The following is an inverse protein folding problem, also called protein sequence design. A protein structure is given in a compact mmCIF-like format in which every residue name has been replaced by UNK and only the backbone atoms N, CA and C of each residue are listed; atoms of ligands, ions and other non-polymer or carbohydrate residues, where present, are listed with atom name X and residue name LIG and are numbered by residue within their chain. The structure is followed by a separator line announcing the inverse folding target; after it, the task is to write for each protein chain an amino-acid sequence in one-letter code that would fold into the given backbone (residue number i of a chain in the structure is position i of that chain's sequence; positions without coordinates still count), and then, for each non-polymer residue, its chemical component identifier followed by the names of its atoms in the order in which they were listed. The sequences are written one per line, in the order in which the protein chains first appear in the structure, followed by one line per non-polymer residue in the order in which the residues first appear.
data_IF_202436439913
#
_entry.id   IF_202436439913
#
_cell.length_a   1.000
_cell.length_b   1.000
_cell.length_c   1.000
_cell.angle_alpha   90.00
_cell.angle_beta   90.00
_cell.angle_gamma   90.00
#
_symmetry.space_group_name_H-M   'P 1'
#
loop_
_entity.id
_entity.type
_entity.pdbx_description
1 polymer ?
#
# COMPACT_ATOMS: atom_id res chain seq x y z
N UNK A 1 -1.79 2.24 -9.96
CA UNK A 1 -1.43 2.56 -9.34
C UNK A 1 -0.56 3.75 -9.52
N UNK A 2 -0.49 5.04 -9.06
CA UNK A 2 -0.05 6.25 -9.19
C UNK A 2 -1.11 6.69 -10.04
N UNK A 3 -2.05 6.65 -10.41
CA UNK A 3 -3.06 7.29 -11.38
C UNK A 3 -4.19 8.17 -10.08
N UNK A 4 -3.70 8.39 -9.03
CA UNK A 4 -4.04 9.87 -8.45
C UNK A 4 -5.21 9.23 -7.85
N UNK A 5 -5.54 8.04 -7.11
CA UNK A 5 -6.83 7.21 -6.36
C UNK A 5 -7.17 8.49 -5.33
N UNK A 6 -6.12 8.31 -4.85
CA UNK A 6 -6.47 9.12 -2.89
C UNK A 6 -7.08 10.63 -3.16
N UNK A 7 -6.07 11.20 -4.81
CA UNK A 7 -6.74 12.65 -4.50
C UNK A 7 -7.84 12.77 -5.14
N UNK A 8 -8.45 11.60 -5.74
CA UNK A 8 -9.68 11.58 -6.29
C UNK A 8 -10.85 11.91 -4.72
N UNK A 9 -10.44 10.39 -4.36
CA UNK A 9 -11.09 10.37 -2.94
C UNK A 9 -10.84 11.97 -1.73
N UNK A 10 -10.09 12.93 -2.03
CA UNK A 10 -9.58 13.81 -0.91
C UNK A 10 -10.24 15.00 -1.70
N UNK A 11 -10.24 15.27 -2.99
CA UNK A 11 -10.89 16.34 -3.78
C UNK A 11 -12.64 16.21 -3.45
N UNK A 12 -13.09 15.04 -3.65
CA UNK A 12 -14.52 14.49 -3.70
C UNK A 12 -14.78 15.06 -2.16
N UNK A 13 -14.00 14.37 -0.93
CA UNK A 13 -14.37 14.91 0.50
C UNK A 13 -14.21 16.72 0.41
N UNK A 14 -13.59 17.00 -0.07
CA UNK A 14 -13.40 18.54 -0.07
C UNK A 14 -15.14 19.16 -0.32
N UNK A 15 -15.14 18.56 -1.16
CA UNK A 15 -16.80 18.65 -2.05
C UNK A 15 -17.42 18.88 -1.04
N UNK A 16 -17.89 17.92 -0.55
CA UNK A 16 -18.93 17.45 0.29
C UNK A 16 -18.80 18.34 1.40
N UNK A 17 -17.47 18.81 2.19
CA UNK A 17 -17.18 19.81 3.42
C UNK A 17 -18.08 20.45 3.18
N UNK A 18 -18.04 21.33 1.90
CA UNK A 18 -18.77 22.67 1.81
C UNK A 18 -20.38 23.19 1.94
N UNK A 19 -20.51 21.82 2.32
CA UNK A 19 -21.69 21.77 3.06
C UNK A 19 -22.19 22.37 4.03
N UNK A 20 -23.45 23.06 4.52
CA UNK A 20 -23.40 23.73 5.83
C UNK A 20 -23.89 22.14 6.84
N UNK A 21 -24.46 21.48 6.25
CA UNK A 21 -24.63 20.05 7.21
C UNK A 21 -23.68 19.22 7.45
N UNK A 22 -23.49 18.62 8.26
CA UNK A 22 -22.76 17.45 8.92
C UNK A 22 -22.00 16.51 7.93
N UNK A 23 -21.21 16.23 7.66
CA UNK A 23 -21.17 14.98 6.87
C UNK A 23 -20.45 13.86 7.32
N UNK A 24 -20.59 12.19 6.86
CA UNK A 24 -19.88 11.31 7.49
C UNK A 24 -19.38 10.70 6.83
N UNK A 25 -17.91 10.47 6.43
CA UNK A 25 -17.40 10.11 5.54
C UNK A 25 -16.56 8.70 6.25
N UNK A 26 -16.63 7.67 5.90
CA UNK A 26 -15.74 6.33 6.00
C UNK A 26 -14.36 5.98 4.75
N UNK A 27 -13.22 6.10 5.38
CA UNK A 27 -12.43 5.03 4.14
C UNK A 27 -12.06 4.20 4.96
N UNK A 28 -12.02 2.87 3.78
CA UNK A 28 -11.53 1.50 4.41
C UNK A 28 -10.13 1.78 3.30
N UNK A 29 -9.55 0.74 4.42
CA UNK A 29 -7.75 0.45 4.04
C UNK A 29 -7.90 -0.98 4.34
N UNK A 30 -6.88 -1.97 3.50
CA UNK A 30 -6.34 -2.96 3.64
C UNK A 30 -6.17 -3.32 4.63
N UNK A 31 -5.10 -2.67 5.14
CA UNK A 31 -4.20 -2.30 6.36
C UNK A 31 -4.22 -1.11 7.38
N UNK A 32 -3.87 -1.45 8.68
CA UNK A 32 -4.00 -0.28 9.97
C UNK A 32 -2.91 0.65 9.13
N UNK A 33 -1.77 0.36 9.00
CA UNK A 33 -0.63 1.56 8.64
C UNK A 33 -0.91 2.23 6.85
N UNK A 34 -2.07 1.70 6.22
CA UNK A 34 -2.16 2.26 5.08
C UNK A 34 -3.57 3.43 5.25
N UNK A 35 -4.18 3.03 6.47
CA UNK A 35 -5.24 3.61 7.06
C UNK A 35 -4.80 5.33 7.29
N UNK A 36 -3.72 4.31 8.11
CA UNK A 36 -3.03 5.74 9.11
C UNK A 36 -2.21 6.79 7.77
N UNK A 37 -1.79 6.21 6.77
CA UNK A 37 -1.28 6.70 5.49
C UNK A 37 -2.34 7.85 5.33
N UNK A 38 -3.10 7.06 4.84
CA UNK A 38 -4.47 7.72 3.88
C UNK A 38 -4.52 9.09 4.79
N UNK A 39 -4.90 8.93 6.27
CA UNK A 39 -5.76 9.81 7.33
C UNK A 39 -4.28 10.84 7.49
N UNK A 40 -3.43 10.93 6.90
CA UNK A 40 -2.30 11.78 6.96
C UNK A 40 -2.26 12.82 5.51
N UNK A 41 -1.92 11.89 4.22
CA UNK A 41 -2.83 12.42 3.22
C UNK A 41 -3.33 13.51 3.15
N UNK A 42 -4.99 12.80 3.58
CA UNK A 42 -5.99 13.61 4.01
C UNK A 42 -5.85 14.95 4.87
N UNK A 43 -5.31 14.87 5.72
CA UNK A 43 -5.02 15.83 6.39
C UNK A 43 -3.96 16.80 6.03
N UNK A 44 -2.40 16.47 5.07
CA UNK A 44 -1.99 17.27 4.64
C UNK A 44 -2.50 18.32 3.84
N UNK A 45 -3.71 18.12 3.01
CA UNK A 45 -4.31 18.46 1.52
C UNK A 45 -5.62 19.76 1.87
N UNK A 46 -5.16 19.91 3.61
CA UNK A 46 -6.33 20.87 4.30
C UNK A 46 -7.52 20.58 4.51
N UNK A 47 -7.57 19.38 4.67
CA UNK A 47 -9.07 19.04 5.04
C UNK A 47 -9.28 19.74 6.71
N UNK A 48 -8.88 20.29 7.24
CA UNK A 48 -8.51 21.15 8.60
C UNK A 48 -9.23 22.67 7.99
N UNK A 49 -8.78 22.98 6.95
CA UNK A 49 -8.78 24.80 6.58
C UNK A 49 -10.45 25.15 6.00
N UNK A 50 -10.98 26.23 6.50
CA UNK A 50 -12.40 27.00 6.22
C UNK A 50 -13.48 26.24 6.17
N UNK A 51 -13.31 25.22 6.58
CA UNK A 51 -14.90 24.71 6.50
C UNK A 51 -16.01 25.44 7.71
N UNK A 52 -17.20 25.72 7.37
CA UNK A 52 -18.37 26.21 8.20
C UNK A 52 -18.51 25.83 9.56
N UNK A 53 -17.88 24.20 9.41
CA UNK A 53 -18.50 23.11 10.13
C UNK A 53 -17.13 22.56 10.98
N UNK A 54 -15.89 22.41 10.11
CA UNK A 54 -14.93 21.78 11.18
C UNK A 54 -14.73 20.27 10.27
N UNK A 55 -13.53 19.57 10.66
CA UNK A 55 -13.66 18.22 10.78
C UNK A 55 -13.44 17.68 11.87
N UNK A 56 -14.05 16.25 12.64
CA UNK A 56 -13.61 15.83 13.23
C UNK A 56 -13.09 14.14 12.82
N UNK A 57 -11.96 13.44 13.75
CA UNK A 57 -11.47 12.63 12.59
C UNK A 57 -11.32 11.40 13.79
N UNK A 58 -11.76 9.87 13.31
CA UNK A 58 -11.80 8.81 14.06
C UNK A 58 -10.98 7.37 13.58
N UNK A 59 -10.31 7.45 13.96
CA UNK A 59 -9.45 5.75 13.60
C UNK A 59 -10.54 4.55 14.27
N UNK A 60 -11.05 3.68 13.82
CA UNK A 60 -12.19 2.28 13.64
C UNK A 60 -10.64 1.26 13.61
N UNK A 61 -9.82 0.96 14.15
CA UNK A 61 -8.92 -0.45 14.16
C UNK A 61 -8.37 -0.49 15.51
N UNK A 62 -7.53 -1.94 15.66
CA UNK A 62 -6.84 -1.70 16.94
C UNK A 62 -5.60 -1.60 17.06
N UNK A 63 -5.33 -1.19 15.84
CA UNK A 63 -3.50 -0.41 15.86
C UNK A 63 -3.46 0.93 16.28
N UNK A 64 -1.84 1.18 16.54
CA UNK A 64 -1.61 2.75 16.95
C UNK A 64 -1.62 3.51 16.49
N UNK A 65 -2.09 4.84 16.64
CA UNK A 65 -2.24 6.02 15.58
C UNK A 65 -2.11 7.43 16.75
N UNK A 66 -1.92 8.31 15.89
CA UNK A 66 -1.71 9.85 16.52
C UNK A 66 -3.11 10.12 16.46
N UNK A 67 -3.93 9.34 16.06
CA UNK A 67 -5.96 10.10 16.61
C UNK A 67 -5.73 8.98 17.53
N UNK A 68 -7.73 9.78 18.00
CA UNK A 68 -8.34 8.72 18.88
C UNK A 68 -9.21 7.28 17.91
N UNK A 69 -8.70 6.29 18.60
CA UNK A 69 -8.98 5.21 18.41
C UNK A 69 -9.53 3.84 18.73
N UNK A 70 -10.56 3.82 18.20
CA UNK A 70 -11.35 2.46 18.96
C UNK A 70 -12.26 1.50 18.25
N UNK A 71 -12.50 0.12 18.97
CA UNK A 71 -13.04 -0.62 17.80
C UNK A 71 -14.50 -1.29 18.67
N UNK A 72 -14.38 -0.64 20.02
CA UNK A 72 -16.09 -0.59 20.61
C UNK A 72 -17.13 -0.11 20.30
N UNK A 73 -17.80 -0.82 19.70
CA UNK A 73 -19.20 -0.16 19.12
C UNK A 73 -19.37 0.99 20.05
N UNK A 74 -20.02 0.68 21.18
CA UNK A 74 -20.54 1.81 22.46
C UNK A 74 -19.82 3.24 22.51
N UNK A 75 -18.12 2.85 22.15
CA UNK A 75 -17.03 4.11 22.05
C UNK A 75 -17.51 4.85 20.77
N UNK A 76 -17.66 4.03 19.85
CA UNK A 76 -18.09 4.52 18.48
C UNK A 76 -19.23 5.58 18.16
N UNK A 77 -20.19 5.07 18.96
CA UNK A 77 -21.42 5.52 18.70
C UNK A 77 -21.86 6.68 19.71
N UNK A 78 -20.90 6.65 21.26
CA UNK A 78 -20.92 7.86 22.18
C UNK A 78 -19.67 9.14 21.21
N UNK A 79 -18.65 8.83 20.55
CA UNK A 79 -18.09 9.87 19.94
C UNK A 79 -18.66 10.59 18.42
N UNK A 80 -19.51 9.63 17.76
CA UNK A 80 -20.27 9.82 16.83
C UNK A 80 -21.53 11.00 16.97
N UNK A 81 -22.05 10.36 18.42
CA UNK A 81 -22.96 11.08 18.88
C UNK A 81 -22.60 13.10 18.96
N UNK A 82 -21.29 12.88 20.03
CA UNK A 82 -20.93 14.31 20.58
C UNK A 82 -20.21 15.15 19.58
N UNK A 83 -19.88 14.69 18.44
CA UNK A 83 -19.30 15.50 17.23
C UNK A 83 -20.58 16.52 16.26
N UNK A 84 -20.46 17.65 16.39
CA UNK A 84 -21.19 18.42 15.66
C UNK A 84 -20.28 19.07 14.18
N UNK A 85 -19.43 18.42 13.94
CA UNK A 85 -18.77 18.89 12.84
C UNK A 85 -18.86 17.62 11.65
N UNK A 86 -18.24 18.03 10.47
CA UNK A 86 -18.13 16.54 9.43
C UNK A 86 -17.09 15.74 10.16
N UNK A 87 -17.58 14.49 10.01
CA UNK A 87 -16.87 13.34 10.52
C UNK A 87 -15.86 12.52 9.06
N UNK A 88 -14.46 12.29 9.31
CA UNK A 88 -13.95 11.28 8.76
C UNK A 88 -13.16 9.72 9.61
N UNK A 89 -14.01 9.24 8.96
CA UNK A 89 -13.61 7.26 9.69
C UNK A 89 -12.69 6.73 8.90
N UNK A 90 -11.23 6.53 9.46
CA UNK A 90 -10.30 5.73 8.76
C UNK A 90 -10.82 4.17 9.30
N UNK A 91 -10.88 3.20 8.98
CA UNK A 91 -10.99 2.21 9.38
C UNK A 91 -10.22 0.43 8.34
N UNK A 92 -9.93 -0.17 8.47
CA UNK A 92 -9.55 -1.69 7.68
C UNK A 92 -10.45 -2.49 7.18
N UNK A 93 -10.72 -3.39 6.27
CA UNK A 93 -11.72 -4.36 5.98
C UNK A 93 -11.79 -5.38 7.21
N UNK A 94 -10.91 -5.73 8.33
CA UNK A 94 -10.94 -6.05 9.00
C UNK A 94 -12.13 -5.73 10.26
N UNK A 95 -11.95 -4.42 10.72
CA UNK A 95 -12.89 -3.56 11.55
C UNK A 95 -14.33 -2.49 10.99
N UNK A 96 -14.53 -2.99 9.45
CA UNK A 96 -15.66 -2.23 9.23
C UNK A 96 -16.60 -2.63 9.94
N UNK A 97 -17.22 -3.68 10.26
CA UNK A 97 -18.14 -4.52 10.69
C UNK A 97 -18.57 -3.75 12.19
N UNK A 98 -17.40 -3.37 12.73
CA UNK A 98 -17.43 -2.37 14.17
C UNK A 98 -18.18 -1.56 13.92
N UNK A 99 -18.13 -0.45 12.68
CA UNK A 99 -19.00 0.48 12.07
C UNK A 99 -20.40 -0.06 12.15
N UNK A 100 -20.57 -0.81 11.56
CA UNK A 100 -21.92 -1.65 11.37
C UNK A 100 -22.50 -1.76 12.24
N UNK A 101 -21.72 -2.58 13.23
CA UNK A 101 -22.46 -3.15 14.46
C UNK A 101 -22.93 -1.64 15.69
N UNK A 102 -22.56 -0.46 15.09
CA UNK A 102 -23.25 0.54 15.65
C UNK A 102 -24.35 1.11 15.43
N UNK A 103 -24.75 0.42 14.17
CA UNK A 103 -26.42 0.62 13.34
C UNK A 103 -26.91 2.10 14.01
N UNK A 104 -26.86 3.14 14.77
CA UNK A 104 -26.64 4.54 14.43
C UNK A 104 -25.29 5.33 13.38
N UNK A 105 -24.59 5.03 13.08
CA UNK A 105 -23.94 5.30 12.00
C UNK A 105 -24.45 5.95 10.89
N UNK A 106 -24.86 6.99 10.42
CA UNK A 106 -25.19 7.04 9.55
C UNK A 106 -24.37 7.61 8.48
N UNK A 107 -24.05 6.82 7.15
CA UNK A 107 -22.41 7.22 6.43
C UNK A 107 -23.12 7.83 5.42
N UNK A 108 -22.43 8.71 4.96
CA UNK A 108 -23.13 9.42 3.53
C UNK A 108 -22.31 8.96 2.76
N UNK A 109 -20.81 8.94 2.48
CA UNK A 109 -19.77 8.65 1.78
C UNK A 109 -19.00 7.49 2.14
N UNK A 110 -18.84 6.33 1.67
CA UNK A 110 -18.01 5.51 1.94
C UNK A 110 -16.85 5.27 0.95
N UNK A 111 -15.60 5.22 0.98
CA UNK A 111 -14.38 5.03 0.22
C UNK A 111 -13.80 3.47 0.71
N UNK A 112 -13.50 2.84 -0.24
CA UNK A 112 -13.01 1.70 -0.27
C UNK A 112 -11.67 1.56 -1.34
N UNK A 113 -10.36 1.98 -0.66
CA UNK A 113 -9.06 1.84 -1.43
C UNK A 113 -8.97 0.25 -1.39
N UNK A 114 -7.97 -0.19 -2.20
CA UNK A 114 -7.39 -1.41 -2.74
C UNK A 114 -8.76 -2.89 -2.63
N UNK A 115 -9.59 -1.79 -2.85
CA UNK A 115 -11.27 -2.67 -3.53
C UNK A 115 -11.05 -4.30 -3.63
N UNK A 116 -10.03 -4.62 -4.41
CA UNK A 116 -9.67 -5.81 -4.73
C UNK A 116 -9.93 -7.33 -3.62
N UNK A 117 -9.75 -6.45 -2.26
CA UNK A 117 -9.45 -6.85 -0.75
C UNK A 117 -10.87 -7.58 -0.30
N UNK A 118 -12.10 -6.23 -0.95
CA UNK A 118 -13.54 -6.66 -0.81
C UNK A 118 -14.34 -8.02 -0.45
N UNK A 119 -13.40 -8.19 -1.58
CA UNK A 119 -14.41 -9.74 -2.18
C UNK A 119 -13.77 -10.85 -1.22
N UNK A 120 -13.45 -10.36 -0.65
CA UNK A 120 -12.41 -11.90 0.68
C UNK A 120 -14.24 -12.05 1.47
N UNK A 121 -13.94 -13.58 1.86
CA UNK A 121 -15.78 -14.33 2.11
C UNK A 121 -15.54 -13.50 3.95
N UNK A 122 -14.44 -13.00 4.29
CA UNK A 122 -14.49 -12.24 6.05
C UNK A 122 -14.57 -10.89 5.87
N UNK A 123 -14.80 -10.07 4.59
CA UNK A 123 -15.57 -8.61 4.44
C UNK A 123 -16.26 -8.79 3.73
N UNK A 124 -16.75 -9.44 2.62
CA UNK A 124 -17.78 -9.01 2.06
C UNK A 124 -19.53 -8.40 2.57
N UNK A 125 -19.55 -9.21 3.80
CA UNK A 125 -21.21 -8.73 4.49
C UNK A 125 -20.91 -7.81 4.53
N UNK A 126 -20.23 -6.70 5.12
CA UNK A 126 -20.03 -5.49 5.49
C UNK A 126 -19.64 -4.60 4.70
N UNK A 127 -19.08 -5.12 3.28
CA UNK A 127 -18.95 -4.58 1.84
C UNK A 127 -20.55 -4.34 1.51
N UNK A 128 -21.30 -5.32 1.07
CA UNK A 128 -22.31 -5.64 0.65
C UNK A 128 -23.48 -4.52 1.73
N UNK A 129 -23.38 -4.40 2.92
CA UNK A 129 -24.16 -3.75 3.62
C UNK A 129 -23.68 -2.34 3.45
N UNK A 130 -22.59 -1.90 3.47
CA UNK A 130 -22.64 -0.37 3.00
C UNK A 130 -22.63 -0.10 1.39
N UNK A 131 -22.83 -0.94 0.53
CA UNK A 131 -23.07 -0.85 -0.72
C UNK A 131 -24.80 -0.78 -0.89
N UNK A 132 -25.34 -0.98 -0.25
CA UNK A 132 -26.66 -0.75 0.00
C UNK A 132 -27.16 0.38 1.18
N UNK A 133 -26.71 1.18 2.30
CA UNK A 133 -27.22 1.91 3.40
C UNK A 133 -26.13 2.97 3.57
N UNK A 134 -25.40 3.20 2.31
CA UNK A 134 -24.50 4.47 2.64
C UNK A 134 -24.92 5.12 1.41
N UNK A 135 -25.21 6.67 1.89
CA UNK A 135 -25.30 7.26 0.52
C UNK A 135 -24.79 7.27 -0.63
N UNK A 136 -23.46 7.12 -0.48
CA UNK A 136 -22.50 7.07 -2.08
C UNK A 136 -21.53 5.85 -1.57
N UNK A 137 -21.22 5.03 -2.71
CA UNK A 137 -20.30 3.78 -2.21
C UNK A 137 -19.41 4.18 -3.52
N UNK A 138 -18.05 3.98 -3.11
CA UNK A 138 -16.81 3.99 -4.15
C UNK A 138 -15.79 3.05 -4.38
N UNK A 139 -15.28 2.19 -4.84
CA UNK A 139 -14.57 1.12 -5.13
C UNK A 139 -13.59 1.87 -6.05
N UNK A 140 -12.17 2.00 -5.20
CA UNK A 140 -10.50 2.04 -5.82
C UNK A 140 -9.83 1.00 -5.89
N UNK A 141 -9.19 0.74 -7.15
CA UNK A 141 -8.65 -0.40 -7.35
C UNK A 141 -7.39 -0.63 -8.90
N UNK A 142 -6.59 -0.72 -8.92
CA UNK A 142 -5.71 -1.06 -9.88
C UNK A 142 -6.00 -2.30 -10.41
N UNK A 143 -6.35 -3.01 -9.68
CA UNK A 143 -6.25 -5.13 -10.02
C UNK A 143 -7.61 -5.02 -9.42
N UNK A 144 -8.92 -5.16 -10.37
CA UNK A 144 -10.19 -5.74 -10.21
C UNK A 144 -10.36 -6.87 -9.86
N UNK A 145 -10.72 -7.31 -8.98
CA UNK A 145 -10.40 -9.07 -8.91
C UNK A 145 -12.62 -9.33 -8.76
N UNK A 146 -12.30 -9.98 -10.62
CA UNK A 146 -13.18 -10.74 -11.12
C UNK A 146 -13.35 -12.28 -10.97
N UNK A 147 -14.72 -12.47 -10.33
CA UNK A 147 -15.13 -14.37 -10.23
C UNK A 147 -15.73 -14.64 -11.49
N UNK A 148 -15.47 -15.74 -12.50
CA UNK A 148 -16.34 -16.48 -13.37
C UNK A 148 -17.04 -17.83 -12.87
N UNK A 149 -16.87 -17.66 -11.41
CA UNK A 149 -17.90 -18.86 -10.83
C UNK A 149 -18.92 -18.51 -9.96
N UNK A 150 -20.22 -19.07 -10.02
CA UNK A 150 -21.40 -18.36 -9.81
C UNK A 150 -21.91 -18.00 -8.17
N UNK A 151 -20.67 -19.04 -7.53
CA UNK A 151 -20.65 -19.28 -6.26
C UNK A 151 -20.09 -17.90 -5.37
N UNK A 152 -19.21 -17.47 -5.97
CA UNK A 152 -17.98 -16.49 -5.57
C UNK A 152 -17.73 -15.35 -5.98
N UNK A 153 -18.41 -14.17 -4.85
CA UNK A 153 -18.61 -13.08 -5.38
C UNK A 153 -17.34 -12.31 -5.71
N UNK A 154 -17.08 -11.36 -7.01
CA UNK A 154 -16.00 -10.94 -7.55
C UNK A 154 -16.63 -9.27 -7.80
N UNK A 155 -15.58 -8.48 -7.93
CA UNK A 155 -15.90 -7.41 -8.37
C UNK A 155 -16.54 -6.86 -9.82
N UNK A 156 -16.80 -7.95 -11.04
CA UNK A 156 -18.01 -7.78 -11.83
C UNK A 156 -19.66 -7.79 -11.05
N UNK A 157 -19.66 -8.17 -9.93
CA UNK A 157 -20.75 -8.29 -9.45
C UNK A 157 -21.74 -6.90 -9.32
N UNK A 158 -22.59 -6.42 -10.28
CA UNK A 158 -22.76 -5.40 -10.54
C UNK A 158 -23.58 -4.69 -9.06
N UNK A 159 -24.34 -5.32 -8.81
CA UNK A 159 -25.48 -5.11 -7.60
C UNK A 159 -24.62 -4.71 -6.49
N UNK A 160 -23.52 -5.19 -5.44
CA UNK A 160 -22.34 -4.87 -5.03
C UNK A 160 -21.75 -3.76 -5.13
N UNK A 161 -20.88 -3.88 -6.48
CA UNK A 161 -19.51 -3.07 -6.85
C UNK A 161 -20.19 -1.76 -8.05
N UNK A 162 -21.10 -2.10 -8.41
CA UNK A 162 -21.95 -0.86 -9.09
C UNK A 162 -21.36 -1.04 -10.63
N UNK A 163 -21.28 0.04 -11.33
CA UNK A 163 -20.77 0.40 -12.72
C UNK A 163 -18.97 0.68 -12.83
N UNK A 164 -18.62 0.16 -13.35
CA UNK A 164 -17.23 1.03 -13.65
C UNK A 164 -17.09 2.37 -14.14
N UNK A 165 -16.99 3.53 -13.42
CA UNK A 165 -17.28 5.22 -13.87
C UNK A 165 -15.93 5.38 -14.04
N UNK A 166 -15.09 4.78 -13.78
CA UNK A 166 -13.49 5.03 -14.27
C UNK A 166 -12.29 4.50 -14.34
N UNK A 167 -11.71 4.21 -15.77
CA UNK A 167 -10.89 3.32 -15.79
C UNK A 167 -9.44 4.40 -16.83
N UNK A 168 -8.33 4.57 -16.29
CA UNK A 168 -7.20 5.12 -16.66
C UNK A 168 -6.42 3.98 -16.89
N UNK A 169 -6.12 3.62 -18.37
CA UNK A 169 -4.93 2.47 -18.08
C UNK A 169 -3.67 3.48 -18.33
N UNK A 170 -2.42 2.27 -17.31
CA UNK A 170 -1.46 2.60 -17.48
C UNK A 170 -0.70 3.73 -18.64
N UNK A 171 -0.80 3.26 -19.70
CA UNK A 171 -0.30 3.89 -21.06
C UNK A 171 -0.38 4.99 -21.61
N UNK A 172 -1.62 5.83 -21.10
CA UNK A 172 -2.68 6.81 -20.81
C UNK A 172 -1.54 7.64 -19.59
N UNK A 173 -1.70 7.38 -18.82
CA UNK A 173 -0.69 7.65 -17.74
C UNK A 173 0.45 8.18 -18.31
N UNK A 174 1.75 7.22 -18.30
CA UNK A 174 2.67 7.50 -18.98
C UNK A 174 2.76 8.47 -20.10
N UNK A 175 2.09 8.50 -21.08
CA UNK A 175 1.88 9.20 -22.03
C UNK A 175 1.56 11.18 -21.44
N UNK A 176 1.18 10.35 -20.50
CA UNK A 176 0.27 12.11 -20.05
C UNK A 176 1.56 12.45 -18.98
N UNK A 177 2.38 11.64 -18.70
CA UNK A 177 4.12 12.19 -17.51
C UNK A 177 3.50 11.75 -16.53
N UNK A 178 2.18 11.37 -15.76
CA UNK A 178 2.03 10.60 -14.62
C UNK A 178 2.98 9.89 -13.71
N UNK A 179 3.08 8.83 -14.70
CA UNK A 179 3.72 7.92 -14.13
C UNK A 179 5.01 7.72 -15.11
N UNK A 180 6.29 6.52 -14.73
CA UNK A 180 7.33 6.51 -15.93
C UNK A 180 6.63 4.98 -16.01
N UNK A 181 7.39 4.74 -17.23
CA UNK A 181 7.40 3.38 -18.69
C UNK A 181 8.58 2.65 -17.17
N UNK A 182 7.58 1.43 -17.25
CA UNK A 182 8.55 0.54 -16.85
C UNK A 182 9.28 -0.51 -17.75
N UNK A 183 10.64 -0.30 -17.16
CA UNK A 183 11.62 -0.81 -17.76
C UNK A 183 12.15 -2.45 -17.09
N UNK A 184 11.69 -3.70 -17.70
CA UNK A 184 12.04 -5.01 -17.40
C UNK A 184 12.90 -5.71 -17.96
N UNK A 185 13.47 -6.07 -16.74
CA UNK A 185 15.14 -6.96 -17.18
C UNK A 185 14.62 -8.06 -16.74
N UNK A 186 14.61 -9.54 -17.36
CA UNK A 186 14.86 -10.86 -17.22
C UNK A 186 15.94 -11.82 -16.51
N UNK A 187 15.86 -11.66 -15.32
CA UNK A 187 17.38 -12.54 -14.91
C UNK A 187 17.09 -14.10 -14.94
N UNK A 188 17.31 -14.66 -15.87
CA UNK A 188 17.57 -16.13 -16.14
C UNK A 188 18.38 -17.00 -15.07
N UNK A 189 17.70 -17.55 -14.22
CA UNK A 189 18.23 -17.79 -12.59
C UNK A 189 18.28 -19.68 -13.03
N UNK A 190 19.22 -20.27 -12.89
CA UNK A 190 19.14 -21.67 -12.78
C UNK A 190 18.78 -22.01 -11.54
N UNK A 191 18.07 -23.06 -11.25
CA UNK A 191 17.55 -23.42 -10.11
C UNK A 191 18.66 -24.24 -9.22
N UNK A 192 19.47 -24.28 -8.13
CA UNK A 192 20.15 -25.16 -7.09
C UNK A 192 19.60 -26.14 -7.37
N UNK A 193 20.14 -27.72 -7.62
CA UNK A 193 19.94 -28.65 -7.04
C UNK A 193 19.76 -29.10 -5.80
N UNK A 194 19.99 -28.19 -4.94
CA UNK A 194 19.83 -28.17 -3.50
C UNK A 194 19.19 -26.71 -3.13
N UNK A 195 18.24 -26.63 -2.55
CA UNK A 195 17.45 -25.76 -2.17
C UNK A 195 17.74 -25.40 -0.87
N UNK A 196 18.99 -26.07 -0.30
CA UNK A 196 19.56 -25.70 0.97
C UNK A 196 20.47 -24.18 0.82
N UNK A 197 21.09 -24.12 -0.61
CA UNK A 197 21.99 -22.98 -0.81
C UNK A 197 21.24 -22.01 -1.79
N UNK A 198 20.42 -22.16 -1.99
CA UNK A 198 19.08 -21.14 -2.95
C UNK A 198 19.31 -19.61 -2.41
N UNK A 199 20.36 -18.99 -1.30
CA UNK A 199 20.23 -18.12 -0.54
C UNK A 199 21.66 -17.77 -1.53
N UNK A 200 22.55 -18.20 -1.94
CA UNK A 200 24.02 -17.87 -2.39
C UNK A 200 23.65 -17.03 -3.97
N UNK A 201 22.46 -18.67 -4.42
CA UNK A 201 21.94 -17.81 -5.70
C UNK A 201 21.07 -16.42 -5.60
N UNK A 202 20.61 -16.27 -5.20
CA UNK A 202 19.55 -15.30 -5.00
C UNK A 202 20.18 -13.82 -4.19
N UNK A 203 21.82 -14.12 -3.64
CA UNK A 203 22.66 -13.18 -3.92
C UNK A 203 22.98 -12.51 -4.57
N UNK A 204 23.52 -13.41 -5.76
CA UNK A 204 24.44 -13.26 -7.37
C UNK A 204 23.40 -12.62 -8.16
N UNK A 205 21.92 -13.02 -7.87
CA UNK A 205 21.00 -12.68 -8.51
C UNK A 205 21.14 -10.85 -8.35
N UNK A 206 21.17 -10.47 -7.33
CA UNK A 206 20.58 -9.27 -6.67
C UNK A 206 21.65 -8.43 -7.07
N UNK A 207 23.06 -9.01 -6.55
CA UNK A 207 24.40 -8.08 -7.06
C UNK A 207 24.60 -8.07 -8.40
N UNK A 208 24.56 -9.22 -9.79
CA UNK A 208 24.89 -8.76 -10.69
C UNK A 208 23.55 -8.07 -11.11
N UNK A 209 22.30 -8.14 -10.53
CA UNK A 209 21.35 -6.61 -11.34
C UNK A 209 22.12 -5.26 -10.86
N UNK A 210 22.07 -5.00 -9.52
CA UNK A 210 22.95 -4.09 -9.25
C UNK A 210 24.49 -3.66 -9.88
N UNK A 211 25.37 -4.33 -9.91
CA UNK A 211 26.35 -4.11 -11.15
C UNK A 211 25.74 -3.90 -12.66
N UNK A 212 24.71 -4.36 -13.49
CA UNK A 212 24.58 -4.04 -14.37
C UNK A 212 24.02 -2.85 -14.61
N UNK A 213 23.06 -2.46 -13.53
CA UNK A 213 21.92 -2.06 -13.68
C UNK A 213 22.23 -0.08 -13.32
N UNK A 214 23.29 -0.36 -12.30
CA UNK A 214 23.69 0.94 -11.86
C UNK A 214 22.27 1.56 -10.86
N UNK A 215 21.63 1.07 -10.47
CA UNK A 215 20.62 1.76 -9.67
C UNK A 215 20.92 1.80 -8.12
N UNK A 216 20.40 3.18 -7.16
CA UNK A 216 20.93 3.02 -6.32
C UNK A 216 19.87 2.81 -4.79
N UNK A 217 18.72 3.07 -5.27
CA UNK A 217 17.54 2.42 -4.21
C UNK A 217 16.75 1.70 -4.62
N UNK A 218 16.50 0.11 -4.28
CA UNK A 218 16.12 -1.11 -5.12
C UNK A 218 15.11 -1.83 -3.81
N UNK A 219 13.94 -2.24 -4.49
CA UNK A 219 12.62 -2.47 -3.54
C UNK A 219 13.14 -4.64 -3.71
N UNK A 220 13.28 -4.96 -3.07
CA UNK A 220 13.90 -6.48 -2.75
C UNK A 220 12.67 -7.31 -2.05
N UNK A 221 11.60 -7.89 -2.78
CA UNK A 221 10.42 -8.79 -3.21
C UNK A 221 11.02 -10.25 -2.62
N UNK A 222 10.63 -10.97 -1.60
CA UNK A 222 11.04 -12.01 -1.43
C UNK A 222 9.38 -13.08 -1.15
N UNK A 223 9.56 -14.14 -1.49
CA UNK A 223 9.15 -14.97 -1.08
C UNK A 223 8.42 -15.36 -0.20
N UNK A 224 9.36 -15.39 0.90
CA UNK A 224 9.00 -15.80 2.25
C UNK A 224 9.92 -15.02 3.36
N UNK A 225 9.60 -14.93 4.39
CA UNK A 225 10.67 -14.24 5.69
C UNK A 225 11.65 -15.30 5.72
N UNK A 226 12.00 -16.04 5.86
CA UNK A 226 12.80 -16.69 5.56
C UNK A 226 13.75 -17.18 4.57
N UNK A 227 13.42 -16.51 3.07
CA UNK A 227 14.10 -16.19 2.05
C UNK A 227 15.41 -15.19 2.73
N UNK A 228 14.65 -14.13 3.37
CA UNK A 228 15.08 -13.23 3.61
C UNK A 228 15.97 -13.15 4.52
N UNK A 229 15.76 -13.84 6.13
CA UNK A 229 16.54 -14.08 6.83
C UNK A 229 17.90 -14.78 6.29
N UNK A 230 17.63 -15.71 5.46
CA UNK A 230 18.57 -16.64 4.81
C UNK A 230 19.46 -16.14 4.59
N UNK A 231 19.29 -15.01 3.27
CA UNK A 231 19.68 -14.23 2.48
C UNK A 231 20.99 -13.32 3.82
N UNK A 232 20.35 -13.16 4.47
CA UNK A 232 20.75 -11.51 5.42
C UNK A 232 22.10 -12.43 6.15
N UNK A 233 21.73 -13.67 6.73
CA UNK A 233 22.34 -14.06 7.83
C UNK A 233 23.66 -15.32 7.01
N UNK A 234 23.00 -15.72 6.21
CA UNK A 234 23.67 -17.21 5.89
C UNK A 234 24.69 -17.08 4.48
N UNK A 235 24.60 -16.08 3.69
CA UNK A 235 25.38 -15.67 2.75
C UNK A 235 26.42 -14.25 2.94
N UNK A 236 27.25 -13.98 2.11
CA UNK A 236 27.68 -12.60 2.23
C UNK A 236 27.64 -11.34 1.60
N UNK A 237 25.94 -11.66 1.26
CA UNK A 237 25.06 -10.35 1.01
C UNK A 237 25.16 -9.01 1.54
N UNK A 238 25.23 -8.74 2.74
CA UNK A 238 25.70 -7.59 3.64
C UNK A 238 26.86 -7.27 3.43
N UNK A 239 27.51 -7.91 3.65
CA UNK A 239 28.92 -7.74 3.52
C UNK A 239 29.41 -7.10 2.03
N UNK A 240 28.90 -7.80 0.82
CA UNK A 240 28.65 -7.16 -0.54
C UNK A 240 28.20 -5.86 -0.74
N UNK A 241 27.02 -5.97 -0.02
CA UNK A 241 26.48 -4.58 -0.57
C UNK A 241 26.93 -3.18 0.46
N UNK A 242 27.64 -3.44 1.21
CA UNK A 242 28.74 -2.71 2.09
C UNK A 242 29.31 -1.86 1.44
N UNK A 243 29.98 -2.85 0.59
CA UNK A 243 31.56 -2.92 -0.26
C UNK A 243 31.24 -2.00 -1.17
N UNK A 244 30.03 -2.04 -1.63
CA UNK A 244 29.21 -1.24 -2.95
C UNK A 244 28.96 -0.15 -2.72
N UNK A 245 28.83 0.08 -0.93
CA UNK A 245 28.40 1.68 -0.61
C UNK A 245 26.81 1.90 -0.29
N UNK A 246 26.62 0.23 -0.44
CA UNK A 246 24.80 0.39 0.20
C UNK A 246 24.43 0.50 1.29
N UNK A 247 23.19 0.97 1.85
CA UNK A 247 23.30 0.47 3.08
C UNK A 247 21.67 -0.36 3.06
N UNK A 248 21.66 -0.86 4.04
CA UNK A 248 20.10 -2.39 4.00
C UNK A 248 19.17 -2.02 5.08
N UNK A 249 17.78 -2.28 4.54
CA UNK A 249 16.72 -2.43 5.18
C UNK A 249 16.17 -3.50 5.16
N UNK A 250 15.55 -4.16 6.43
CA UNK A 250 14.27 -5.18 6.03
C UNK A 250 13.25 -5.21 6.85
N UNK A 251 11.89 -5.58 6.41
CA UNK A 251 11.02 -5.33 7.19
C UNK A 251 10.50 -6.64 7.22
N UNK A 252 9.94 -7.54 7.89
CA UNK A 252 9.48 -9.00 8.37
C UNK A 252 8.16 -8.51 9.51
N UNK A 253 7.22 -9.84 9.48
CA UNK A 253 6.30 -10.31 10.40
C UNK A 253 6.43 -10.70 11.91
N UNK A 254 8.54 -11.29 11.33
CA UNK A 254 8.49 -12.29 12.62
C UNK A 254 9.95 -11.34 13.08
N UNK A 255 10.64 -10.91 12.31
CA UNK A 255 11.90 -10.39 12.86
C UNK A 255 11.56 -8.81 13.32
N UNK A 256 10.57 -8.33 12.91
CA UNK A 256 10.06 -6.69 12.71
C UNK A 256 11.33 -6.30 12.05
N UNK A 257 11.57 -4.67 12.06
CA UNK A 257 12.35 -4.05 11.31
C UNK A 257 13.31 -3.78 11.89
N UNK A 258 14.70 -3.76 11.23
CA UNK A 258 15.92 -3.72 10.91
C UNK A 258 16.80 -2.69 9.72
N UNK A 259 17.40 -1.75 10.40
CA UNK A 259 18.62 -0.79 9.43
C UNK A 259 19.73 -1.00 9.67
N UNK A 260 20.65 -1.29 8.52
CA UNK A 260 21.75 -1.78 9.00
C UNK A 260 21.87 -2.57 10.21
N UNK A 261 21.68 -3.95 10.33
CA UNK A 261 22.01 -4.14 11.32
C UNK A 261 21.04 -4.52 13.10
N UNK A 262 21.15 -2.94 12.70
CA UNK A 262 20.33 -2.68 13.94
C UNK A 262 18.59 -2.74 13.93
N UNK A 263 18.40 -3.49 14.97
CA UNK A 263 16.74 -3.43 15.29
C UNK A 263 15.82 -2.28 15.55
N UNK A 264 14.73 -1.70 15.32
CA UNK A 264 14.05 -0.21 15.13
C UNK A 264 12.85 -0.54 15.42
N UNK A 265 11.90 0.65 15.71
CA UNK A 265 10.31 0.31 15.74
C UNK A 265 9.72 0.46 14.39
N UNK A 266 8.45 0.45 13.84
CA UNK A 266 8.02 0.41 12.44
C UNK A 266 7.92 1.70 11.77
N UNK A 267 7.65 2.95 13.25
CA UNK A 267 7.73 4.68 13.01
C UNK A 267 9.10 4.80 12.40
N UNK A 268 9.90 4.92 12.61
CA UNK A 268 11.71 5.21 12.75
C UNK A 268 12.01 4.60 11.18
N UNK A 269 11.53 2.96 11.30
CA UNK A 269 11.93 2.12 9.53
C UNK A 269 11.38 3.05 8.56
N UNK A 270 9.98 3.60 8.60
CA UNK A 270 9.22 4.05 7.42
C UNK A 270 9.77 5.96 7.27
N UNK A 271 9.93 6.08 8.17
CA UNK A 271 10.55 8.07 8.58
C UNK A 271 12.18 7.99 7.76
N UNK A 272 12.88 6.96 8.58
CA UNK A 272 13.94 6.23 7.84
C UNK A 272 14.14 6.30 6.28
N UNK A 273 13.05 5.17 5.80
CA UNK A 273 13.16 5.07 4.55
C UNK A 273 12.04 6.17 3.30
N UNK A 274 11.60 6.87 4.11
CA UNK A 274 11.29 8.50 3.38
C UNK A 274 12.57 9.28 2.89
N UNK A 275 13.31 9.45 4.54
CA UNK A 275 14.29 10.26 4.59
C UNK A 275 15.25 9.80 3.24
N UNK A 276 15.84 7.98 3.54
CA UNK A 276 16.28 7.71 1.95
C UNK A 276 15.70 7.94 0.96
N UNK A 277 14.75 7.81 0.75
CA UNK A 277 14.08 7.81 -0.23
C UNK A 277 14.02 9.33 -1.11
N UNK A 278 13.65 10.13 -0.76
CA UNK A 278 14.33 11.94 -0.87
C UNK A 278 16.05 12.63 -1.38
N UNK A 279 16.51 11.41 -0.65
CA UNK A 279 18.21 11.74 -0.41
C UNK A 279 18.78 11.46 -1.90
N UNK A 280 19.14 12.02 -2.17
CA UNK A 280 19.82 12.18 -4.11
C UNK A 280 21.00 11.06 -3.95
N UNK A 281 21.83 11.31 -2.51
CA UNK A 281 22.82 10.82 -2.62
C UNK A 281 23.05 9.55 -1.98
N UNK A 282 22.32 8.91 -1.21
CA UNK A 282 21.64 7.61 -0.61
C UNK A 282 21.59 6.23 -1.25
N UNK A 283 21.93 5.39 -1.37
CA UNK A 283 22.08 4.01 -1.83
C UNK A 283 21.67 3.16 -0.84
N UNK A 284 20.74 2.54 -1.37
CA UNK A 284 20.02 1.77 -0.71
C UNK A 284 19.51 0.00 -1.24
N UNK A 285 19.20 -0.54 -0.06
CA UNK A 285 18.26 -1.52 -1.04
C UNK A 285 17.86 -2.14 0.59
N UNK A 286 16.03 -2.42 0.31
CA UNK A 286 14.83 -2.77 0.94
C UNK A 286 14.67 -4.06 0.71
N UNK A 287 14.51 -4.94 2.13
CA UNK A 287 13.88 -6.31 1.92
C UNK A 287 12.52 -6.25 2.41
N UNK A 288 11.63 -7.39 1.66
CA UNK A 288 10.52 -7.45 1.98
C UNK A 288 9.52 -8.33 1.70
N UNK A 289 8.94 -9.08 2.55
CA UNK A 289 8.15 -10.35 2.07
C UNK A 289 6.13 -9.77 1.86
N UNK A 290 5.78 -9.29 2.50
CA UNK A 290 4.45 -8.87 2.30
C UNK A 290 3.92 -7.07 2.58
N UNK A 291 4.98 -6.78 3.79
CA UNK A 291 4.48 -5.58 4.31
C UNK A 291 4.74 -4.37 3.81
N UNK A 292 5.68 -4.45 2.60
CA UNK A 292 5.47 -3.11 1.79
C UNK A 292 4.97 -3.21 0.54
N UNK A 293 4.15 -4.83 0.05
CA UNK A 293 3.52 -4.95 -1.11
C UNK A 293 2.23 -4.35 -1.45
N UNK A 294 1.52 -3.95 0.24
CA UNK A 294 0.04 -2.50 -0.19
C UNK A 294 0.37 -1.76 0.12
N UNK A 295 0.09 -0.58 -0.50
CA UNK A 295 -0.19 0.87 -0.01
C UNK A 295 0.86 1.95 0.64
N UNK A 296 1.44 0.98 0.87
CA UNK A 296 2.73 1.63 1.73
C UNK A 296 3.27 2.85 0.60
N UNK A 297 3.74 4.14 0.61
CA UNK A 297 4.31 5.10 -0.31
C UNK A 297 5.39 5.32 -0.12
N UNK A 298 6.89 4.67 -1.08
CA UNK A 298 8.03 5.10 -0.69
C UNK A 298 8.69 6.22 -1.68
N UNK A 299 8.56 6.74 -1.61
CA UNK A 299 9.24 7.97 -2.53
C UNK A 299 10.52 7.42 -3.35
N UNK A 300 10.85 7.70 -4.29
CA UNK A 300 12.48 7.77 -4.79
C UNK A 300 12.98 6.24 -5.34
N UNK A 301 12.25 5.05 -4.60
CA UNK A 301 12.54 3.74 -5.21
C UNK A 301 13.01 4.08 -6.93
N UNK A 302 13.45 3.37 -7.36
CA UNK A 302 14.33 3.29 -8.91
C UNK A 302 13.75 1.78 -9.42
N UNK A 303 14.39 0.73 -8.69
CA UNK A 303 14.12 -0.83 -8.85
C UNK A 303 13.32 -1.58 -8.02
N UNK A 304 12.65 -2.07 -8.62
CA UNK A 304 12.05 -3.47 -7.71
C UNK A 304 12.27 -4.87 -8.15
N UNK A 305 13.00 -5.93 -7.53
CA UNK A 305 13.83 -7.10 -7.87
C UNK A 305 12.68 -8.19 -7.07
N UNK A 306 12.27 -9.32 -7.75
CA UNK A 306 11.84 -10.07 -7.24
C UNK A 306 12.53 -11.52 -7.09
N UNK A 307 12.89 -12.00 -5.96
CA UNK A 307 13.41 -13.22 -5.93
C UNK A 307 13.00 -14.51 -6.12
N UNK A 308 11.15 -14.39 -6.19
CA UNK A 308 10.98 -15.85 -6.97
C UNK A 308 9.37 -15.45 -7.46
N UNK A 309 8.82 -16.34 -8.40
CA UNK A 309 7.48 -16.16 -9.22
C UNK A 309 6.57 -15.09 -7.91
N UNK A 310 6.13 -14.59 -8.07
CA UNK A 310 4.84 -13.57 -7.37
C UNK A 310 3.46 -13.61 -8.36
N UNK A 311 2.50 -13.88 -7.55
CA UNK A 311 1.11 -13.47 -8.33
C UNK A 311 1.10 -12.21 -8.81
N UNK A 312 0.21 -11.71 -10.05
CA UNK A 312 0.01 -10.81 -10.51
C UNK A 312 -0.42 -9.86 -9.72
N UNK A 313 -1.13 -9.67 -8.85
CA UNK A 313 -1.59 -8.32 -8.09
C UNK A 313 -0.20 -8.00 -7.68
N UNK A 314 0.08 -9.08 -6.96
CA UNK A 314 2.04 -8.98 -5.96
C UNK A 314 3.05 -7.81 -6.21
N UNK A 315 3.14 -8.50 -7.90
CA UNK A 315 3.54 -7.89 -9.42
C UNK A 315 3.25 -6.37 -9.75
N UNK A 316 2.01 -5.96 -10.05
CA UNK A 316 1.70 -5.38 -10.20
C UNK A 316 1.42 -3.99 -9.13
N UNK A 317 1.48 -4.80 -8.08
CA UNK A 317 1.22 -2.91 -6.91
C UNK A 317 2.92 -2.87 -6.70
N UNK A 318 3.95 -3.64 -6.56
CA UNK A 318 5.03 -3.48 -6.47
C UNK A 318 5.77 -2.73 -7.34
N UNK A 319 5.02 -2.54 -9.15
CA UNK A 319 5.48 -2.11 -10.32
C UNK A 319 5.21 -0.88 -9.30
N UNK A 320 4.08 -0.42 -9.36
CA UNK A 320 3.07 0.39 -9.21
C UNK A 320 3.74 1.39 -8.56
N UNK A 321 4.76 0.95 -7.39
CA UNK A 321 6.12 1.72 -6.41
C UNK A 321 7.04 2.49 -7.73
N UNK A 322 7.70 1.67 -8.20
CA UNK A 322 8.52 2.33 -8.61
C UNK A 322 8.77 3.02 -10.13
N UNK A 323 7.17 3.31 -10.70
CA UNK A 323 7.16 3.71 -11.48
C UNK A 323 6.63 4.91 -11.33
N UNK A 324 6.72 5.33 -10.22
CA UNK A 324 6.17 7.03 -9.86
C UNK A 324 7.66 7.88 -9.91
N UNK A 325 7.25 8.99 -10.30
CA UNK A 325 8.02 10.38 -10.59
C UNK A 325 8.47 10.36 -9.08
N UNK A 326 9.80 10.10 -9.11
CA UNK A 326 10.26 10.72 -7.89
C UNK A 326 11.28 11.58 -7.78
N UNK A 327 12.29 11.85 -8.55
CA UNK A 327 13.39 12.68 -9.03
C UNK A 327 13.18 13.04 -10.32
N UNK A 328 13.71 14.24 -10.74
CA UNK A 328 13.51 14.95 -12.43
C UNK A 328 14.76 14.02 -12.83
N UNK A 329 15.66 13.54 -12.78
CA UNK A 329 16.70 12.50 -13.25
C UNK A 329 16.16 10.74 -13.85
N UNK A 330 14.90 10.92 -13.14
CA UNK A 330 14.64 9.57 -12.94
C UNK A 330 13.48 9.50 -13.95
N UNK A 331 13.60 8.92 -15.28
CA UNK A 331 13.02 8.07 -16.84
C UNK A 331 12.82 6.93 -16.60
N UNK A 332 12.93 6.15 -16.18
CA UNK A 332 11.99 4.57 -15.73
C UNK A 332 11.97 4.33 -14.63
N UNK A 333 11.07 3.64 -14.54
CA UNK A 333 10.71 2.50 -13.51
C UNK A 333 11.09 0.88 -13.60
N UNK A 334 13.01 0.48 -12.76
CA UNK A 334 13.46 -0.48 -13.66
C UNK A 334 12.60 -2.09 -12.55
N UNK A 335 12.43 -2.73 -13.24
CA UNK A 335 11.51 -4.38 -12.99
C UNK A 335 12.37 -5.47 -13.37
N UNK A 336 13.52 -6.10 -12.23
CA UNK A 336 14.28 -7.15 -12.27
C UNK A 336 12.96 -8.21 -11.68
N UNK A 337 12.93 -9.29 -13.20
CA UNK A 337 11.79 -10.68 -13.25
C UNK A 337 12.99 -11.80 -13.10
N UNK A 338 12.64 -12.63 -11.88
CA UNK A 338 13.35 -14.38 -12.27
C UNK A 338 12.80 -15.21 -13.12
N UNK A 339 13.30 -15.50 -14.55
CA UNK A 339 12.88 -16.64 -15.11
C UNK A 339 13.50 -17.60 -14.83
N UNK A 340 13.04 -19.05 -14.06
CA UNK A 340 13.77 -20.42 -13.95
C UNK A 340 13.83 -21.07 -15.37
N UNK A 341 14.72 -21.40 -15.68
CA UNK A 341 14.78 -22.51 -16.32
C UNK A 341 14.91 -24.08 -16.02
#
# INVERSE_FOLDING_TARGET
TGGGKTMCMIEDVKRQFKSPVSKTIVVVAPRILLANQLCSEFLEQNLDGNYNVGVDVIHVHSGETHFYSTTKSDNIKKWYHNSTKHIIMFTTYHSLHKIQDTLDVEVDTIYFDESHNAVQKNFIEAVEYYSIYASRCYFFTATPKHSLTPFKVGMNDADIFGQVICNVPAPKLVKQGYILPPKVVINKIDLPDDDRFAYEHDRDCVLDTIDAQDVDKILICARSTKQIINLVTHSTFVVDLISRGYSWMMITSKTGAVIDGKKVDREEFFNTLNSWGKDSSKRFVVLHHSILSEGINVKGLEAAMFLRNMDYITISQTIGRVIRKGDESKTFGLLCVPVYD
#
